data_IF_519537243902
#
_entry.id   IF_519537243902
#
_cell.length_a   1.000
_cell.length_b   1.000
_cell.length_c   1.000
_cell.angle_alpha   90.00
_cell.angle_beta   90.00
_cell.angle_gamma   90.00
#
_symmetry.space_group_name_H-M   'P 1'
#
loop_
_entity.id
_entity.type
_entity.pdbx_description
1 polymer ?
#
# COMPACT_ATOMS: atom_id res chain seq x y z
N UNK A 1 9.17 3.01 5.18
CA UNK A 1 8.09 3.31 4.58
C UNK A 1 7.58 1.48 5.36
N UNK A 2 6.66 0.92 5.71
CA UNK A 2 6.54 -0.66 5.78
C UNK A 2 5.21 -0.50 4.82
N UNK A 3 4.98 -1.52 4.12
CA UNK A 3 3.92 -1.84 3.08
C UNK A 3 3.20 -3.21 3.84
N UNK A 4 1.60 -2.78 3.94
CA UNK A 4 0.79 -4.21 4.49
C UNK A 4 -0.24 -3.89 2.93
N UNK A 5 -0.52 -5.68 2.34
CA UNK A 5 -1.15 -5.76 1.35
C UNK A 5 -2.40 -6.43 2.23
N UNK A 6 -3.34 -5.96 1.77
CA UNK A 6 -4.75 -6.14 2.39
C UNK A 6 -5.71 -6.80 1.60
N UNK A 7 -5.80 -8.53 1.63
CA UNK A 7 -7.00 -9.17 0.89
C UNK A 7 -8.30 -8.81 1.71
N UNK A 8 -9.15 -7.80 0.62
CA UNK A 8 -10.55 -7.87 1.23
C UNK A 8 -11.77 -8.88 0.38
N UNK A 9 -11.80 -9.89 0.85
CA UNK A 9 -12.36 -11.42 -0.59
C UNK A 9 -12.14 -11.12 -1.46
N UNK A 10 -12.29 -10.47 -2.61
CA UNK A 10 -11.89 -10.85 -4.19
C UNK A 10 -10.84 -9.50 -4.81
N UNK A 11 -11.09 -8.05 -3.44
CA UNK A 11 -10.24 -7.13 -4.28
C UNK A 11 -9.31 -7.04 -2.79
N UNK A 12 -7.83 -6.55 -3.51
CA UNK A 12 -6.28 -6.08 -3.13
C UNK A 12 -6.05 -4.72 -2.75
N UNK A 13 -6.11 -4.15 -2.09
CA UNK A 13 -5.84 -2.81 -1.41
C UNK A 13 -4.33 -2.82 -0.57
N UNK A 14 -3.61 -1.58 -0.35
CA UNK A 14 -2.48 -1.48 0.51
C UNK A 14 -2.93 -0.39 1.20
N UNK A 15 -2.00 -0.91 2.31
CA UNK A 15 -2.52 -0.07 3.69
C UNK A 15 -0.36 0.24 4.01
N UNK A 16 -0.37 1.39 4.26
CA UNK A 16 1.66 1.74 4.10
C UNK A 16 1.53 2.59 5.72
N UNK A 17 2.56 2.11 6.66
CA UNK A 17 3.03 3.20 7.79
C UNK A 17 4.33 3.92 7.14
N UNK A 18 3.85 4.64 6.93
CA UNK A 18 4.95 5.78 6.26
C UNK A 18 5.44 6.75 7.80
N UNK A 19 6.27 5.79 8.56
CA UNK A 19 7.41 6.59 9.72
C UNK A 19 8.13 7.65 9.62
N UNK A 20 8.50 8.00 8.44
CA UNK A 20 9.18 9.05 7.99
C UNK A 20 8.24 10.62 8.09
N UNK A 21 7.65 10.60 7.67
CA UNK A 21 6.23 11.82 7.84
C UNK A 21 4.76 11.56 8.66
N UNK A 22 5.23 10.43 10.07
CA UNK A 22 4.24 10.00 10.33
C UNK A 22 2.57 9.86 10.12
N UNK A 23 2.34 9.16 9.17
CA UNK A 23 1.30 9.00 8.45
C UNK A 23 1.21 7.38 8.64
N UNK A 24 -0.44 7.05 8.41
CA UNK A 24 -0.60 5.83 8.09
C UNK A 24 -1.38 5.97 6.47
N UNK A 25 -1.25 5.47 5.35
CA UNK A 25 -2.43 5.81 4.13
C UNK A 25 -3.04 4.51 4.07
N UNK A 26 -3.83 4.86 3.32
CA UNK A 26 -5.02 3.74 2.22
C UNK A 26 -4.86 3.92 1.20
N UNK A 27 -4.57 2.95 0.21
CA UNK A 27 -4.60 3.03 -1.13
C UNK A 27 -5.31 1.94 -1.65
N UNK A 28 -6.07 2.44 -2.09
CA UNK A 28 -7.72 1.91 -2.82
C UNK A 28 -7.65 2.15 -4.70
N UNK A 29 -7.53 1.22 -4.94
CA UNK A 29 -7.44 1.42 -7.02
C UNK A 29 -9.31 1.53 -7.40
N UNK A 30 -9.84 1.36 -6.46
CA UNK A 30 -12.04 1.26 -6.35
C UNK A 30 -12.19 2.76 -5.28
N UNK A 31 -10.95 3.76 -4.94
CA UNK A 31 -11.31 4.56 -4.06
C UNK A 31 -12.29 4.05 -2.90
N UNK A 32 -12.06 3.19 -2.31
CA UNK A 32 -12.34 2.64 -1.50
C UNK A 32 -12.22 3.13 0.19
N UNK A 33 -12.74 3.24 1.27
CA UNK A 33 -12.27 3.64 3.20
C UNK A 33 -12.46 2.88 4.05
N UNK A 34 -11.61 2.39 4.70
CA UNK A 34 -11.98 1.65 5.51
C UNK A 34 -11.10 1.93 7.06
N UNK A 35 -11.41 2.83 7.79
CA UNK A 35 -10.93 3.07 9.15
C UNK A 35 -10.31 2.26 9.89
N UNK A 36 -11.10 0.96 9.45
CA UNK A 36 -10.44 -0.59 10.54
C UNK A 36 -8.91 -0.66 10.36
N UNK A 37 -8.79 -0.87 8.90
CA UNK A 37 -7.48 -0.94 9.07
C UNK A 37 -6.56 0.04 9.02
N UNK A 38 -6.60 1.30 9.15
CA UNK A 38 -5.59 2.41 9.83
C UNK A 38 -5.55 2.77 11.35
N UNK A 39 -6.47 2.18 11.67
CA UNK A 39 -6.95 1.78 13.77
C UNK A 39 -5.58 0.45 13.65
N UNK A 40 -5.90 -0.96 13.27
CA UNK A 40 -5.14 -1.87 13.67
C UNK A 40 -4.00 -1.74 12.86
N UNK A 41 -3.30 -1.23 12.91
CA UNK A 41 -1.72 -0.53 11.76
C UNK A 41 -1.31 0.67 13.18
N UNK A 42 -2.43 1.36 13.22
CA UNK A 42 -1.87 1.98 14.37
C UNK A 42 -1.72 1.43 15.92
N UNK A 43 -2.85 -0.09 16.19
CA UNK A 43 -2.42 -0.34 17.34
C UNK A 43 -1.04 -1.19 17.20
N UNK A 44 -1.17 -1.76 16.18
CA UNK A 44 -0.03 -2.96 15.56
C UNK A 44 1.66 -2.40 15.57
N UNK A 45 1.61 -0.90 15.31
CA UNK A 45 2.75 -0.18 15.28
C UNK A 45 2.98 -0.26 16.88
N UNK A 46 2.21 0.56 17.57
CA UNK A 46 2.25 0.43 19.12
C UNK A 46 2.77 -0.75 19.95
N UNK A 47 1.78 -1.94 19.87
CA UNK A 47 2.28 -2.71 20.52
C UNK A 47 3.46 -3.31 19.75
N UNK A 48 3.79 -3.42 18.99
CA UNK A 48 4.92 -3.93 18.20
C UNK A 48 6.42 -3.55 18.83
N UNK A 49 5.79 -2.19 18.51
CA UNK A 49 7.14 -0.91 19.28
C UNK A 49 7.76 -1.32 20.57
N UNK A 50 6.58 -1.60 21.70
CA UNK A 50 6.38 -2.00 22.69
C UNK A 50 6.81 -3.26 23.29
N UNK A 51 6.76 -4.39 22.67
CA UNK A 51 7.05 -5.63 23.01
C UNK A 51 8.42 -6.19 22.32
N UNK A 52 8.94 -5.54 21.11
CA UNK A 52 10.17 -6.01 20.85
C UNK A 52 11.63 -4.62 21.18
N UNK A 53 10.98 -3.47 21.62
CA UNK A 53 11.76 -2.67 21.67
C UNK A 53 11.72 -2.07 23.59
N UNK A 54 10.64 -2.20 24.11
CA UNK A 54 10.41 -1.66 25.34
C UNK A 54 9.79 -0.16 25.18
N UNK A 55 9.57 0.48 23.80
CA UNK A 55 9.45 2.07 23.58
C UNK A 55 7.52 1.85 23.48
N UNK A 56 7.31 2.85 24.28
CA UNK A 56 6.11 3.55 23.71
C UNK A 56 5.82 4.24 23.05
N UNK A 57 5.74 4.18 21.46
CA UNK A 57 5.35 5.14 20.67
C UNK A 57 3.93 5.49 20.80
N UNK A 58 3.75 6.83 20.18
CA UNK A 58 2.51 7.67 20.60
C UNK A 58 2.19 7.77 19.09
N UNK A 59 1.24 7.44 18.25
CA UNK A 59 0.63 7.61 17.21
C UNK A 59 -0.58 8.48 17.02
N UNK A 60 -1.03 8.97 18.18
CA UNK A 60 -2.28 9.85 18.13
C UNK A 60 -2.04 11.02 17.31
N UNK A 61 -1.08 11.23 17.28
CA UNK A 61 -0.68 12.79 16.66
C UNK A 61 -0.49 12.33 15.19
N UNK A 62 -0.81 10.91 14.34
CA UNK A 62 0.15 10.85 13.43
C UNK A 62 -1.34 10.69 12.38
N UNK A 63 -1.42 10.99 11.38
CA UNK A 63 -2.24 11.51 10.09
C UNK A 63 -3.07 9.90 9.42
N UNK A 64 -4.03 9.87 9.63
CA UNK A 64 -4.98 8.81 9.15
C UNK A 64 -5.53 9.26 7.30
N UNK A 65 -4.49 8.61 6.60
CA UNK A 65 -5.17 9.49 5.01
C UNK A 65 -5.58 8.31 4.27
N UNK A 66 -7.21 8.35 3.56
CA UNK A 66 -7.70 8.03 2.68
C UNK A 66 -7.11 8.56 1.57
N UNK A 67 -5.86 7.63 0.09
CA UNK A 67 -4.97 8.87 -0.67
C UNK A 67 -6.66 8.82 -1.69
N UNK A 68 -6.66 9.89 -2.39
CA UNK A 68 -7.66 9.94 -3.48
C UNK A 68 -7.50 10.56 -4.33
N UNK A 69 -5.90 10.85 -4.54
CA UNK A 69 -5.05 11.08 -5.74
C UNK A 69 -4.64 9.90 -6.20
N UNK A 70 -5.00 9.14 -6.77
CA UNK A 70 -4.30 7.38 -7.28
C UNK A 70 -4.74 7.33 -8.57
N UNK A 71 -3.83 7.15 -9.37
CA UNK A 71 -4.37 5.83 -10.30
C UNK A 71 -5.59 4.80 -9.99
N UNK A 72 -6.85 5.34 -10.72
CA UNK A 72 -7.67 4.21 -10.31
C UNK A 72 -8.27 2.83 -11.68
N UNK A 73 -8.30 2.05 -11.18
CA UNK A 73 -8.36 0.90 -11.80
C UNK A 73 -10.00 0.63 -12.66
N UNK A 74 -9.93 0.34 -13.87
CA UNK A 74 -11.71 0.13 -14.61
C UNK A 74 -12.06 -0.90 -14.77
N UNK A 75 -11.31 -1.98 -14.32
CA UNK A 75 -11.90 -3.31 -14.46
C UNK A 75 -11.93 -4.16 -12.86
N UNK A 76 -12.60 -5.17 -12.77
CA UNK A 76 -12.41 -6.42 -11.77
C UNK A 76 -11.34 -6.93 -11.31
N UNK A 77 -10.65 -6.86 -11.86
CA UNK A 77 -9.26 -7.92 -11.93
C UNK A 77 -7.68 -7.04 -11.77
N UNK A 78 -7.87 -6.01 -12.19
CA UNK A 78 -6.31 -5.71 -11.77
C UNK A 78 -5.99 -4.76 -10.51
N UNK A 79 -6.55 -5.22 -9.60
CA UNK A 79 -6.02 -4.26 -8.20
C UNK A 79 -5.32 -4.81 -7.88
N UNK A 80 -4.95 -6.17 -7.87
CA UNK A 80 -3.46 -6.65 -6.87
C UNK A 80 -2.18 -6.38 -8.16
N UNK A 81 -2.40 -5.77 -9.17
CA UNK A 81 -1.32 -4.93 -10.48
C UNK A 81 -1.36 -3.33 -9.61
N UNK A 82 -2.37 -3.22 -9.75
CA UNK A 82 -2.31 -1.09 -8.57
C UNK A 82 -2.11 -1.61 -7.59
N UNK A 83 -2.34 -2.35 -6.51
CA UNK A 83 -1.46 -2.50 -5.41
C UNK A 83 0.40 -2.89 -5.69
N UNK A 84 0.96 -3.28 -6.89
CA UNK A 84 2.15 -3.75 -6.80
C UNK A 84 2.63 -2.78 -6.85
N UNK A 85 1.67 -2.09 -7.98
CA UNK A 85 2.64 -0.48 -8.45
C UNK A 85 2.46 0.32 -7.60
N UNK A 86 1.62 0.31 -6.75
CA UNK A 86 1.55 1.50 -5.83
C UNK A 86 3.02 1.08 -4.54
N UNK A 87 3.42 0.05 -4.47
CA UNK A 87 4.29 -0.45 -3.77
C UNK A 87 5.65 -0.36 -4.51
N UNK A 88 5.98 -0.83 -5.94
CA UNK A 88 6.99 -0.42 -7.12
C UNK A 88 7.13 0.71 -6.77
N UNK A 89 6.37 2.03 -6.96
CA UNK A 89 7.13 3.30 -7.02
C UNK A 89 7.08 4.05 -5.62
N UNK A 90 6.15 3.61 -4.31
CA UNK A 90 6.35 4.12 -3.04
C UNK A 90 7.74 4.09 -2.43
N UNK A 91 8.45 2.76 -2.80
CA UNK A 91 9.50 2.35 -2.16
C UNK A 91 10.51 3.08 -2.87
N UNK A 92 10.83 3.29 -3.98
CA UNK A 92 11.32 4.31 -4.79
C UNK A 92 11.14 5.77 -4.93
N UNK A 93 10.19 6.12 -3.47
CA UNK A 93 10.13 7.67 -3.69
C UNK A 93 9.75 8.53 -4.62
N UNK A 94 8.89 7.44 -5.93
CA UNK A 94 8.23 8.67 -6.85
C UNK A 94 6.58 8.23 -6.94
N UNK A 95 6.55 9.72 -7.43
CA UNK A 95 5.04 9.95 -8.18
C UNK A 95 4.45 9.03 -8.64
N UNK A 96 3.08 8.20 -9.02
CA UNK A 96 2.34 7.59 -9.35
C UNK A 96 2.16 7.65 -10.83
N UNK A 97 3.26 7.41 -11.21
CA UNK A 97 3.15 8.34 -13.24
C UNK A 97 2.74 7.11 -13.91
N UNK A 98 1.29 6.44 -13.65
CA UNK A 98 0.92 5.05 -14.19
C UNK A 98 -0.25 4.96 -14.65
N UNK A 99 -1.17 4.58 -15.27
CA UNK A 99 -2.77 4.42 -15.51
C UNK A 99 -3.14 3.30 -15.55
N UNK A 100 -4.27 2.69 -15.80
CA UNK A 100 -5.48 1.44 -16.24
C UNK A 100 -4.88 0.89 -17.63
N UNK A 101 -4.17 2.03 -18.87
CA UNK A 101 -3.51 1.63 -20.16
C UNK A 101 -2.26 0.62 -19.85
N UNK A 102 -1.75 0.74 -18.80
CA UNK A 102 -0.12 0.34 -18.47
C UNK A 102 -0.44 -1.43 -17.83
N UNK A 103 -1.64 -1.36 -17.64
CA UNK A 103 -1.73 -2.82 -16.66
C UNK A 103 -1.59 -4.25 -17.66
N UNK A 104 -1.88 -4.00 -18.69
CA UNK A 104 -1.75 -5.24 -19.83
C UNK A 104 0.04 -5.28 -19.89
N UNK A 105 1.16 -4.38 -19.84
CA UNK A 105 2.39 -4.50 -19.58
C UNK A 105 2.78 -4.98 -18.45
N UNK A 106 2.49 -4.19 -17.35
CA UNK A 106 2.65 -4.45 -16.21
C UNK A 106 2.35 -5.99 -15.70
N UNK A 107 1.20 -6.62 -16.36
CA UNK A 107 1.01 -8.53 -15.71
C UNK A 107 1.84 -9.05 -16.64
N UNK A 108 2.40 -8.71 -18.24
CA UNK A 108 3.70 -9.46 -18.41
C UNK A 108 4.75 -9.05 -17.81
N UNK A 109 5.49 -7.53 -17.34
CA UNK A 109 6.62 -7.60 -16.96
C UNK A 109 6.43 -8.33 -15.62
N UNK A 110 5.64 -8.43 -14.60
CA UNK A 110 5.48 -9.17 -13.45
C UNK A 110 5.58 -10.42 -13.60
N UNK A 111 5.01 -11.11 -14.66
CA UNK A 111 5.63 -12.43 -14.92
C UNK A 111 6.93 -12.58 -14.90
N UNK A 112 7.74 -11.63 -16.04
CA UNK A 112 8.82 -11.81 -16.19
C UNK A 112 10.00 -12.00 -15.02
N UNK A 113 9.17 -10.84 -14.04
CA UNK A 113 10.11 -10.19 -13.20
C UNK A 113 10.33 -11.58 -11.95
N UNK A 114 9.23 -12.05 -12.00
CA UNK A 114 9.09 -13.11 -11.09
C UNK A 114 9.77 -14.42 -12.02
N UNK A 115 9.69 -14.74 -12.90
CA UNK A 115 10.44 -15.94 -13.74
C UNK A 115 11.96 -15.56 -13.37
N UNK A 116 11.99 -14.54 -13.64
CA UNK A 116 13.86 -14.20 -13.66
C UNK A 116 14.35 -13.70 -11.35
N UNK A 117 13.21 -14.05 -10.83
CA UNK A 117 13.68 -13.47 -9.17
C UNK A 117 14.56 -12.47 -9.28
N UNK A 118 14.03 -11.05 -9.85
CA UNK A 118 15.01 -10.15 -10.05
C UNK A 118 13.27 -8.82 -10.59
N UNK A 119 13.33 -7.96 -10.19
CA UNK A 119 12.84 -6.17 -10.31
C UNK A 119 14.05 -5.56 -10.98
N UNK A 120 13.49 -5.07 -12.23
CA UNK A 120 14.03 -4.14 -13.01
C UNK A 120 13.35 -2.81 -12.62
#
# INVERSE_FOLDING_TARGET
MIFVPIHRGVHWTLAVINNRDRKFLYLDSLNGVDSKILNALAKYLTDEAKEKSGKDIDVSSWDMEFVEDLPQQQNGYDCGMFMLKYIDFFSRGLGLYFSQEHMPYFRLRTAKEILRLCAD
#
